data_IF_385444498388
#
_entry.id   IF_385444498388
#
_cell.length_a   1.000
_cell.length_b   1.000
_cell.length_c   1.000
_cell.angle_alpha   90.00
_cell.angle_beta   90.00
_cell.angle_gamma   90.00
#
_symmetry.space_group_name_H-M   'P 1'
#
loop_
_entity.id
_entity.type
_entity.pdbx_description
1 polymer ?
#
# COMPACT_ATOMS: atom_id res chain seq x y z
N UNK A 1 -23.61 -23.50 -4.42
CA UNK A 1 -22.23 -23.37 -3.90
C UNK A 1 -21.43 -22.73 -4.92
N UNK A 2 -21.16 -21.57 -4.63
CA UNK A 2 -20.15 -21.06 -5.44
C UNK A 2 -18.78 -21.27 -5.31
N UNK A 3 -18.12 -21.30 -6.55
CA UNK A 3 -16.65 -21.04 -6.15
C UNK A 3 -16.19 -19.73 -5.37
N UNK A 4 -14.87 -20.58 -4.66
CA UNK A 4 -14.21 -19.48 -3.68
C UNK A 4 -12.70 -19.68 -4.05
N UNK A 5 -12.03 -18.55 -4.69
CA UNK A 5 -10.82 -18.55 -5.23
C UNK A 5 -9.71 -17.15 -4.35
N UNK A 6 -9.19 -17.92 -4.16
CA UNK A 6 -7.96 -16.99 -3.07
C UNK A 6 -6.17 -17.06 -4.35
N UNK A 7 -5.66 -16.02 -4.11
CA UNK A 7 -4.44 -15.99 -4.87
C UNK A 7 -3.67 -14.67 -4.41
N UNK A 8 -2.43 -15.53 -4.57
CA UNK A 8 -1.11 -14.43 -3.72
C UNK A 8 -0.04 -14.63 -5.01
N UNK A 9 -0.71 -13.33 -5.18
CA UNK A 9 0.47 -12.86 -6.85
C UNK A 9 1.81 -12.10 -6.18
N UNK A 10 2.76 -13.42 -5.66
CA UNK A 10 4.47 -12.45 -5.51
C UNK A 10 5.32 -12.43 -6.75
N UNK A 11 6.52 -11.84 -6.75
CA UNK A 11 7.36 -11.48 -7.94
C UNK A 11 7.72 -12.36 -8.70
N UNK A 12 8.35 -13.72 -8.21
CA UNK A 12 8.49 -14.90 -8.81
C UNK A 12 7.55 -15.51 -9.44
N UNK A 13 6.20 -16.20 -8.40
CA UNK A 13 5.48 -17.13 -8.94
C UNK A 13 3.56 -16.50 -8.07
N UNK A 14 2.75 -16.91 -9.00
CA UNK A 14 1.70 -16.89 -8.41
C UNK A 14 0.80 -18.15 -7.98
N UNK A 15 0.14 -18.24 -6.92
CA UNK A 15 -0.12 -19.10 -6.27
C UNK A 15 -1.33 -18.78 -5.99
N UNK A 16 -2.32 -19.72 -6.25
CA UNK A 16 -3.81 -19.96 -6.36
C UNK A 16 -4.69 -21.05 -5.81
N UNK A 17 -4.98 -20.63 -5.38
CA UNK A 17 -6.23 -22.28 -5.11
C UNK A 17 -7.72 -21.85 -5.13
N UNK A 18 -8.49 -22.74 -5.51
CA UNK A 18 -9.81 -22.82 -5.61
C UNK A 18 -10.49 -24.09 -5.30
N UNK A 19 -11.61 -23.58 -4.31
CA UNK A 19 -12.61 -24.47 -3.43
C UNK A 19 -14.27 -24.48 -4.17
N UNK A 20 -14.71 -25.60 -4.88
CA UNK A 20 -16.09 -25.63 -5.19
C UNK A 20 -17.11 -25.59 -4.48
N UNK A 21 -16.67 -24.61 -3.30
CA UNK A 21 -17.85 -23.89 -2.26
C UNK A 21 -18.10 -25.14 -1.15
N UNK A 22 -17.48 -26.23 -1.33
CA UNK A 22 -17.60 -26.82 0.02
C UNK A 22 -16.76 -26.82 1.54
N UNK A 23 -15.92 -25.68 1.13
CA UNK A 23 -14.88 -25.64 2.32
C UNK A 23 -13.91 -25.89 2.94
N UNK A 24 -14.44 -27.22 2.44
CA UNK A 24 -13.20 -28.16 2.83
C UNK A 24 -11.72 -28.67 2.18
N UNK A 25 -10.88 -29.06 2.89
CA UNK A 25 -9.38 -28.57 2.16
C UNK A 25 -8.93 -29.94 0.60
N UNK A 26 -9.70 -30.83 1.61
CA UNK A 26 -9.47 -32.10 0.82
C UNK A 26 -10.18 -31.89 -0.97
N UNK A 27 -11.07 -30.80 -0.82
CA UNK A 27 -11.51 -30.43 -2.19
C UNK A 27 -10.41 -29.14 -2.88
N UNK A 28 -9.55 -28.60 -2.08
CA UNK A 28 -8.99 -27.61 -2.83
C UNK A 28 -8.37 -28.19 -4.18
N UNK A 29 -8.01 -27.10 -5.45
CA UNK A 29 -7.04 -27.15 -6.45
C UNK A 29 -6.02 -26.02 -6.36
N UNK A 30 -5.02 -26.67 -6.03
CA UNK A 30 -3.92 -25.39 -5.71
C UNK A 30 -3.42 -25.71 -6.85
N UNK A 31 -2.84 -24.29 -7.72
CA UNK A 31 -1.79 -24.31 -8.82
C UNK A 31 -0.86 -22.97 -8.11
N UNK A 32 0.40 -23.12 -9.58
CA UNK A 32 1.35 -22.13 -9.26
C UNK A 32 1.65 -21.82 -10.93
N UNK A 33 2.01 -20.62 -10.94
CA UNK A 33 2.26 -20.23 -12.00
C UNK A 33 3.19 -18.71 -12.12
N UNK A 34 4.31 -18.89 -12.99
CA UNK A 34 4.84 -17.88 -13.47
C UNK A 34 4.40 -16.23 -12.90
N UNK A 35 4.78 -15.19 -11.86
CA UNK A 35 4.21 -14.21 -12.29
C UNK A 35 4.32 -13.45 -13.66
N UNK A 36 4.88 -13.53 -14.05
CA UNK A 36 5.40 -13.07 -15.52
C UNK A 36 5.68 -14.04 -16.85
N UNK A 37 5.07 -14.04 -17.61
CA UNK A 37 4.94 -14.88 -18.85
C UNK A 37 4.24 -14.60 -19.82
N UNK A 38 4.88 -13.11 -20.11
CA UNK A 38 3.71 -12.48 -21.59
C UNK A 38 3.50 -13.71 -23.23
N UNK A 39 4.36 -14.39 -22.76
CA UNK A 39 4.71 -15.56 -23.95
C UNK A 39 3.13 -16.28 -24.06
N UNK A 40 2.58 -16.71 -22.92
CA UNK A 40 1.69 -17.73 -22.61
C UNK A 40 0.21 -16.46 -22.16
N UNK A 41 0.39 -15.88 -21.52
CA UNK A 41 -0.31 -15.38 -20.51
C UNK A 41 -0.36 -13.36 -20.11
N UNK A 42 -1.26 -12.58 -20.49
CA UNK A 42 -0.78 -11.38 -20.11
C UNK A 42 -0.99 -11.18 -18.60
N UNK A 43 -1.55 -12.18 -17.77
CA UNK A 43 -2.19 -11.63 -16.32
C UNK A 43 -2.27 -12.93 -15.88
N UNK A 44 -1.39 -13.51 -14.34
CA UNK A 44 -0.72 -14.67 -14.19
C UNK A 44 -2.04 -14.79 -13.15
N UNK A 45 -2.63 -13.56 -11.76
CA UNK A 45 -3.98 -14.08 -11.47
C UNK A 45 -5.35 -14.51 -12.69
N UNK A 46 -5.98 -14.05 -13.32
CA UNK A 46 -6.72 -13.94 -14.41
C UNK A 46 -6.79 -15.28 -14.79
N UNK A 47 -5.34 -15.96 -15.40
CA UNK A 47 -5.00 -17.21 -16.07
C UNK A 47 -5.17 -18.03 -14.72
N UNK A 48 -4.42 -18.63 -13.33
CA UNK A 48 -5.17 -18.50 -12.35
C UNK A 48 -6.55 -19.11 -11.97
N UNK A 49 -7.41 -17.95 -12.18
CA UNK A 49 -8.39 -18.46 -12.46
C UNK A 49 -9.25 -19.03 -13.58
N UNK A 50 -8.84 -18.76 -14.56
CA UNK A 50 -9.33 -19.66 -15.86
C UNK A 50 -9.11 -21.12 -15.39
N UNK A 51 -7.63 -21.38 -15.10
CA UNK A 51 -7.13 -22.65 -14.90
C UNK A 51 -7.81 -23.48 -13.83
N UNK A 52 -8.07 -22.53 -12.20
CA UNK A 52 -9.15 -23.46 -11.59
C UNK A 52 -10.53 -23.84 -11.77
N UNK A 53 -11.05 -22.34 -12.27
CA UNK A 53 -12.59 -23.04 -13.09
C UNK A 53 -12.67 -24.62 -14.01
N UNK A 54 -11.42 -24.53 -15.15
CA UNK A 54 -11.66 -25.56 -15.70
C UNK A 54 -11.01 -27.00 -15.08
N UNK A 55 -10.17 -26.64 -14.27
CA UNK A 55 -10.48 -28.31 -13.09
C UNK A 55 -11.51 -28.30 -12.40
N UNK A 56 -11.86 -27.17 -11.67
CA UNK A 56 -13.07 -27.39 -10.83
C UNK A 56 -14.71 -27.79 -11.68
N UNK A 57 -14.96 -26.98 -12.64
CA UNK A 57 -16.09 -27.63 -13.98
C UNK A 57 -15.90 -28.56 -14.99
N UNK A 58 -14.68 -29.06 -14.98
CA UNK A 58 -14.21 -29.90 -16.02
C UNK A 58 -14.74 -29.13 -17.54
N UNK A 59 -15.07 -28.31 -17.41
CA UNK A 59 -14.78 -27.82 -18.90
C UNK A 59 -13.61 -26.66 -19.21
N UNK A 60 -13.54 -26.67 -20.81
CA UNK A 60 -12.72 -25.96 -21.45
C UNK A 60 -13.12 -24.23 -21.43
N UNK A 61 -12.32 -23.53 -20.94
CA UNK A 61 -12.20 -21.85 -20.92
C UNK A 61 -10.89 -21.11 -21.96
N UNK A 62 -11.81 -20.81 -22.94
CA UNK A 62 -10.47 -19.99 -23.81
C UNK A 62 -9.64 -19.22 -23.24
N UNK A 63 -8.61 -19.47 -23.93
CA UNK A 63 -8.04 -17.72 -23.34
C UNK A 63 -8.18 -16.50 -23.94
N UNK A 64 -8.13 -15.96 -23.56
CA UNK A 64 -8.00 -14.08 -24.18
C UNK A 64 -9.35 -13.58 -24.11
N UNK A 65 -10.46 -13.87 -23.57
CA UNK A 65 -11.47 -13.43 -23.38
C UNK A 65 -11.85 -13.24 -21.56
N UNK A 66 -12.96 -12.37 -21.50
CA UNK A 66 -13.35 -12.41 -20.39
C UNK A 66 -14.06 -13.39 -19.86
N UNK A 67 -13.39 -13.63 -18.45
CA UNK A 67 -13.88 -14.86 -17.58
C UNK A 67 -15.30 -14.55 -16.79
N UNK A 68 -16.10 -15.89 -17.32
CA UNK A 68 -17.29 -15.81 -16.53
C UNK A 68 -17.19 -16.28 -14.74
N UNK A 69 -18.15 -15.30 -14.01
CA UNK A 69 -17.97 -15.01 -13.03
C UNK A 69 -19.01 -15.49 -11.79
N UNK A 70 -20.37 -15.49 -12.72
CA UNK A 70 -21.15 -15.88 -12.25
C UNK A 70 -21.45 -17.34 -11.40
N UNK A 71 -20.86 -18.21 -11.36
CA UNK A 71 -20.57 -19.28 -9.94
C UNK A 71 -19.30 -18.81 -9.35
N UNK A 72 -19.00 -17.54 -9.29
CA UNK A 72 -17.73 -17.31 -7.91
C UNK A 72 -18.48 -16.69 -6.99
N UNK A 73 -18.08 -17.44 -5.51
CA UNK A 73 -18.80 -16.58 -4.86
C UNK A 73 -17.69 -15.74 -4.33
N UNK A 74 -16.95 -15.79 -4.28
CA UNK A 74 -15.83 -14.55 -3.91
C UNK A 74 -14.33 -14.65 -4.69
N UNK A 75 -13.69 -13.56 -4.89
CA UNK A 75 -12.37 -13.79 -5.20
C UNK A 75 -11.29 -13.19 -4.04
N UNK A 76 -10.59 -13.67 -3.70
CA UNK A 76 -9.62 -13.01 -2.65
C UNK A 76 -8.03 -12.99 -2.84
N UNK A 77 -7.19 -12.02 -2.85
CA UNK A 77 -6.15 -11.41 -3.48
C UNK A 77 -5.31 -10.88 -2.65
N UNK A 78 -4.15 -11.63 -2.69
CA UNK A 78 -2.72 -10.54 -1.48
C UNK A 78 -1.93 -10.61 -3.52
N UNK A 79 -1.31 -9.09 -2.89
CA UNK A 79 -0.60 -8.98 -4.30
C UNK A 79 1.06 -7.62 -3.63
N UNK A 80 1.89 -7.83 -4.55
CA UNK A 80 3.27 -7.48 -4.32
C UNK A 80 3.32 -6.61 -4.94
N UNK A 81 2.35 -5.46 -5.68
CA UNK A 81 2.39 -4.57 -6.61
C UNK A 81 3.09 -3.47 -5.97
N UNK A 82 2.27 -2.85 -5.15
CA UNK A 82 2.67 -1.69 -4.22
C UNK A 82 4.14 -1.78 -3.69
N UNK A 83 4.43 -2.84 -3.13
CA UNK A 83 5.82 -2.96 -2.69
C UNK A 83 7.24 -2.91 -3.93
N UNK A 84 6.61 -3.34 -4.53
CA UNK A 84 7.50 -3.33 -5.78
C UNK A 84 7.90 -2.38 -6.46
N UNK A 85 6.57 -1.44 -6.48
CA UNK A 85 6.61 -0.15 -7.42
C UNK A 85 7.37 0.97 -6.30
N UNK A 86 7.11 0.32 -5.28
CA UNK A 86 8.20 1.58 -4.54
C UNK A 86 9.49 1.22 -4.32
N UNK A 87 10.16 0.21 -3.83
CA UNK A 87 11.58 -0.36 -4.17
C UNK A 87 11.89 -0.06 -5.30
N UNK A 88 11.29 -0.37 -6.62
CA UNK A 88 11.55 0.26 -8.39
C UNK A 88 11.79 1.35 -8.30
N UNK A 89 11.05 2.15 -7.35
CA UNK A 89 10.68 3.45 -7.69
C UNK A 89 10.06 3.87 -8.62
N UNK A 90 8.93 2.85 -9.29
CA UNK A 90 8.00 3.39 -10.39
C UNK A 90 6.54 3.49 -10.29
N UNK A 91 6.38 4.61 -9.44
CA UNK A 91 4.93 5.01 -9.21
C UNK A 91 4.65 6.38 -9.97
N UNK A 92 3.56 6.73 -9.81
CA UNK A 92 2.98 7.99 -10.28
C UNK A 92 3.73 9.07 -10.10
N UNK A 93 4.39 10.29 -11.08
CA UNK A 93 4.89 11.36 -10.59
C UNK A 93 3.73 12.11 -9.99
N UNK A 94 3.76 12.42 -8.68
CA UNK A 94 3.18 13.50 -7.83
C UNK A 94 3.94 15.21 -7.27
N UNK A 95 3.01 15.35 -6.39
CA UNK A 95 3.45 16.63 -5.96
C UNK A 95 3.08 16.67 -4.16
N UNK A 96 3.72 17.47 -3.55
CA UNK A 96 3.92 17.61 -2.12
C UNK A 96 2.69 18.85 -1.91
N UNK A 97 1.16 18.98 -1.64
CA UNK A 97 1.00 20.19 -0.91
C UNK A 97 0.87 20.54 0.11
N UNK A 98 1.64 21.56 0.70
CA UNK A 98 1.98 21.45 2.23
C UNK A 98 1.31 23.32 2.55
N UNK A 99 1.98 23.08 4.23
CA UNK A 99 2.06 24.64 4.76
C UNK A 99 2.92 25.17 4.51
N UNK A 100 2.83 26.72 3.80
CA UNK A 100 4.06 27.56 3.51
C UNK A 100 5.38 27.79 4.85
N UNK A 101 6.61 27.30 4.39
CA UNK A 101 7.17 27.51 5.20
C UNK A 101 7.31 26.28 5.58
N UNK A 102 6.94 25.44 4.73
CA UNK A 102 7.27 23.54 5.57
C UNK A 102 7.42 22.86 4.05
N UNK A 103 7.87 23.70 2.88
CA UNK A 103 8.57 23.16 1.64
C UNK A 103 9.38 21.86 2.10
N UNK A 104 10.51 21.74 2.71
CA UNK A 104 11.77 21.51 2.86
C UNK A 104 11.68 20.13 3.71
N UNK A 105 10.26 20.38 4.53
CA UNK A 105 10.05 19.06 6.05
C UNK A 105 10.36 17.90 5.29
N UNK A 106 10.29 17.43 4.57
CA UNK A 106 10.35 15.68 3.43
C UNK A 106 11.48 15.59 3.65
N UNK A 107 12.16 16.66 3.05
CA UNK A 107 13.59 16.57 2.39
C UNK A 107 14.89 16.54 4.40
N UNK A 108 14.10 17.29 5.00
CA UNK A 108 15.02 17.60 6.06
C UNK A 108 14.47 15.88 6.96
N UNK A 109 13.39 15.36 6.96
CA UNK A 109 12.76 14.16 7.69
C UNK A 109 12.93 14.79 9.24
N UNK A 110 13.19 13.50 10.08
CA UNK A 110 13.34 14.31 11.44
C UNK A 110 15.10 13.92 11.90
N UNK A 111 15.69 14.07 10.83
CA UNK A 111 16.90 14.45 11.09
C UNK A 111 17.81 12.78 11.72
N UNK A 112 16.97 11.66 12.33
CA UNK A 112 17.36 10.53 12.50
C UNK A 112 18.69 9.95 11.57
N UNK A 113 19.94 9.41 12.53
CA UNK A 113 21.10 8.48 11.41
C UNK A 113 20.63 7.30 12.07
N UNK A 114 20.20 6.43 11.18
CA UNK A 114 20.37 4.92 11.47
C UNK A 114 21.34 4.52 11.42
N UNK A 115 22.65 4.70 10.95
CA UNK A 115 24.17 4.05 10.95
C UNK A 115 24.44 5.19 11.30
N UNK A 116 24.44 5.66 12.99
CA UNK A 116 25.49 6.41 13.59
C UNK A 116 26.84 6.64 13.35
N UNK A 117 26.92 5.92 13.33
CA UNK A 117 28.77 6.24 12.33
C UNK A 117 28.97 5.97 11.26
N UNK A 118 28.39 6.03 10.80
CA UNK A 118 28.59 6.31 8.78
C UNK A 118 29.19 7.73 9.04
N UNK A 119 30.71 8.07 8.38
CA UNK A 119 30.88 8.95 7.87
C UNK A 119 30.54 9.41 6.72
N UNK A 120 29.68 8.77 5.57
CA UNK A 120 29.49 9.46 4.78
C UNK A 120 27.98 9.43 4.53
N UNK A 121 27.24 10.15 4.86
CA UNK A 121 25.23 10.29 5.29
C UNK A 121 24.57 10.21 3.66
N UNK A 122 24.47 9.22 3.34
CA UNK A 122 23.41 8.94 2.39
C UNK A 122 21.81 9.66 3.07
N UNK A 123 21.54 10.41 2.10
CA UNK A 123 20.18 11.12 2.93
C UNK A 123 19.02 9.96 1.70
N UNK A 124 18.05 9.33 2.23
CA UNK A 124 17.27 9.02 1.56
C UNK A 124 16.54 9.99 0.38
N UNK A 125 15.98 9.85 -0.82
CA UNK A 125 15.67 10.40 -1.64
C UNK A 125 14.26 10.36 -1.38
N UNK A 126 13.41 11.51 -1.71
CA UNK A 126 11.89 12.03 -1.60
C UNK A 126 11.26 10.99 -3.00
N UNK A 127 9.97 11.28 -2.76
CA UNK A 127 9.03 10.77 -3.84
C UNK A 127 8.48 11.05 -4.73
N UNK A 128 8.35 12.59 -4.20
CA UNK A 128 7.63 13.30 -5.18
C UNK A 128 8.44 14.71 -6.18
N UNK A 129 8.25 14.97 -7.16
CA UNK A 129 8.94 15.85 -8.23
C UNK A 129 8.62 17.34 -7.88
N UNK A 130 7.86 17.93 -7.37
CA UNK A 130 7.66 19.06 -6.72
C UNK A 130 6.66 19.60 -5.37
N UNK A 131 6.49 20.46 -5.05
CA UNK A 131 6.23 20.58 -3.78
C UNK A 131 5.29 22.35 -3.80
N UNK A 132 4.14 22.77 -4.02
CA UNK A 132 3.15 23.44 -3.59
C UNK A 132 3.37 24.33 -2.13
N UNK A 133 3.45 25.15 -1.72
CA UNK A 133 3.16 25.67 -0.43
C UNK A 133 1.52 26.55 -0.37
N UNK A 134 0.95 26.19 0.34
CA UNK A 134 -0.63 27.12 0.45
C UNK A 134 -0.55 27.99 1.85
N UNK A 135 -0.52 28.98 1.33
CA UNK A 135 -0.37 30.35 2.52
C UNK A 135 -1.51 30.37 3.41
N UNK A 136 -1.30 29.16 4.05
CA UNK A 136 -2.48 28.98 5.65
C UNK A 136 -1.90 28.96 6.62
N UNK A 137 -2.67 28.87 7.59
CA UNK A 137 -2.56 28.66 8.98
C UNK A 137 -3.16 28.19 10.42
N UNK A 138 -3.13 27.73 10.76
CA UNK A 138 -4.29 26.96 12.14
C UNK A 138 -3.14 26.62 12.93
N UNK A 139 -3.29 26.85 14.17
CA UNK A 139 -2.35 26.17 15.49
C UNK A 139 -3.69 25.61 17.04
N UNK A 140 -3.06 24.77 17.81
CA UNK A 140 -4.05 24.76 18.91
C UNK A 140 -3.78 25.82 19.77
N UNK A 141 -5.21 26.17 20.09
CA UNK A 141 -5.01 27.66 21.16
C UNK A 141 -4.53 26.95 22.38
N UNK A 142 -5.15 26.34 22.76
CA UNK A 142 -4.68 25.48 24.40
C UNK A 142 -3.58 24.99 24.41
N UNK A 143 -2.65 24.85 25.47
CA UNK A 143 -1.88 23.92 25.38
C UNK A 143 -2.00 23.21 27.14
N UNK A 144 -1.31 21.76 26.87
CA UNK A 144 -1.83 20.68 28.12
C UNK A 144 -1.39 20.71 29.29
N UNK A 145 0.09 21.85 29.62
CA UNK A 145 0.99 22.58 30.51
C UNK A 145 0.59 23.99 30.73
N UNK A 146 -0.63 24.35 30.72
CA UNK A 146 -0.78 25.67 30.75
C UNK A 146 -1.63 25.64 32.76
N UNK A 147 -0.74 26.32 33.20
CA UNK A 147 -0.43 26.35 34.87
C UNK A 147 -2.14 27.17 35.03
N UNK A 148 -2.31 27.67 34.62
CA UNK A 148 -4.05 28.23 34.67
C UNK A 148 -4.87 27.50 34.45
N UNK A 149 -4.95 26.01 33.90
CA UNK A 149 -5.98 25.46 32.88
C UNK A 149 -7.07 26.59 32.29
N UNK A 150 -6.60 27.31 31.36
CA UNK A 150 -7.51 28.07 30.57
C UNK A 150 -8.41 26.84 29.48
N UNK A 151 -9.50 27.10 29.30
CA UNK A 151 -10.22 26.24 28.12
C UNK A 151 -10.47 27.28 27.47
N UNK A 152 -10.35 27.58 26.24
CA UNK A 152 -10.66 28.35 25.13
C UNK A 152 -12.09 27.82 24.78
N UNK A 153 -12.93 28.63 24.03
CA UNK A 153 -14.23 28.38 23.58
C UNK A 153 -14.26 29.04 22.18
N UNK A 154 -14.71 28.06 21.52
CA UNK A 154 -14.94 28.68 19.91
C UNK A 154 -15.69 29.45 20.09
N UNK A 155 -15.45 31.01 19.17
CA UNK A 155 -16.18 32.08 18.90
C UNK A 155 -16.69 31.81 17.53
N UNK A 156 -16.61 31.61 16.74
CA UNK A 156 -17.20 31.15 15.75
C UNK A 156 -16.57 31.78 14.43
N UNK A 157 -15.37 32.88 14.52
CA UNK A 157 -14.14 33.49 14.06
C UNK A 157 -13.59 33.30 13.45
N UNK A 158 -12.43 32.75 14.67
CA UNK A 158 -11.01 32.53 14.51
C UNK A 158 -10.78 31.13 15.35
N UNK A 159 -11.69 30.68 16.25
CA UNK A 159 -11.53 29.87 17.10
C UNK A 159 -12.90 28.86 16.74
N UNK A 160 -12.32 27.81 16.77
CA UNK A 160 -12.96 26.76 16.27
C UNK A 160 -12.32 25.73 16.98
N UNK A 161 -13.64 24.21 16.97
CA UNK A 161 -13.79 22.91 17.84
C UNK A 161 -13.52 22.34 16.43
N UNK A 162 -12.14 21.32 16.79
CA UNK A 162 -11.45 20.58 16.14
C UNK A 162 -12.01 19.14 16.42
N UNK A 163 -11.88 18.61 15.40
CA UNK A 163 -12.39 16.98 15.03
C UNK A 163 -11.84 15.81 16.86
N UNK A 164 -10.60 16.34 17.31
CA UNK A 164 -10.13 15.85 18.59
C UNK A 164 -10.96 16.68 19.54
N UNK A 165 -11.43 17.45 19.53
CA UNK A 165 -12.22 18.33 20.58
C UNK A 165 -11.47 19.17 20.83
N UNK A 166 -10.39 19.63 20.54
CA UNK A 166 -9.02 20.55 20.96
C UNK A 166 -10.05 22.18 20.74
N UNK A 167 -9.57 23.26 20.99
CA UNK A 167 -9.90 24.49 20.12
C UNK A 167 -8.58 24.99 19.24
N UNK A 168 -8.52 24.62 17.62
CA UNK A 168 -7.80 25.15 17.04
C UNK A 168 -8.26 26.93 16.54
N UNK A 169 -6.84 27.74 16.43
CA UNK A 169 -7.05 28.68 16.16
C UNK A 169 -6.62 28.98 14.64
N UNK A 170 -7.63 29.53 13.65
CA UNK A 170 -7.04 29.96 12.46
C UNK A 170 -6.67 31.43 12.08
N UNK A 171 -5.18 30.93 11.88
CA UNK A 171 -4.53 32.18 12.21
C UNK A 171 -4.66 32.60 10.36
N UNK A 172 -4.73 31.90 9.68
CA UNK A 172 -4.76 32.81 7.99
C UNK A 172 -5.51 31.51 7.23
N UNK A 173 -6.33 31.86 6.58
CA UNK A 173 -7.61 31.18 5.73
C UNK A 173 -6.73 31.17 4.23
N UNK A 174 -6.90 30.07 3.54
CA UNK A 174 -6.30 29.83 2.09
C UNK A 174 -6.73 30.77 1.60
N UNK A 175 -6.37 31.18 0.49
CA UNK A 175 -6.69 32.33 -0.84
C UNK A 175 -7.39 31.23 -2.00
N UNK A 176 -8.01 31.12 -2.42
CA UNK A 176 -9.02 29.82 -3.39
C UNK A 176 -8.36 30.38 -4.54
N UNK A 177 -8.10 31.80 -5.49
CA UNK A 177 -7.53 32.00 -6.71
C UNK A 177 -6.18 32.03 -6.32
N UNK A 178 -5.28 32.14 -5.21
CA UNK A 178 -3.87 31.35 -5.61
C UNK A 178 -3.69 29.94 -5.52
N UNK A 179 -4.62 29.52 -4.48
CA UNK A 179 -5.12 27.86 -4.87
C UNK A 179 -5.23 27.26 -6.27
N UNK A 180 -5.69 27.69 -6.85
CA UNK A 180 -6.27 27.60 -7.78
C UNK A 180 -5.11 27.43 -9.57
N UNK A 181 -4.92 29.13 -8.89
CA UNK A 181 -3.23 29.20 -9.87
C UNK A 181 -2.21 28.29 -9.58
N UNK A 182 -1.72 28.45 -8.55
CA UNK A 182 -0.51 27.06 -8.40
C UNK A 182 -1.10 25.76 -8.68
N UNK A 183 -1.91 25.16 -8.03
CA UNK A 183 -2.77 24.02 -8.60
C UNK A 183 -2.74 23.55 -10.45
N UNK A 184 -2.65 24.76 -10.74
CA UNK A 184 -3.33 24.78 -12.30
C UNK A 184 -1.78 24.94 -12.89
N UNK A 185 -1.05 25.68 -12.75
CA UNK A 185 0.40 25.26 -12.92
C UNK A 185 1.01 24.05 -12.43
N UNK A 186 0.73 23.67 -12.07
CA UNK A 186 0.87 21.64 -11.29
C UNK A 186 0.70 21.09 -12.49
N UNK A 187 -0.84 21.36 -12.45
CA UNK A 187 -1.58 20.05 -13.49
C UNK A 187 -0.78 20.55 -14.56
N UNK A 188 -0.74 21.70 -15.55
CA UNK A 188 -0.08 21.73 -16.81
C UNK A 188 1.41 21.26 -17.09
N UNK A 189 2.33 20.88 -15.78
CA UNK A 189 3.59 20.09 -16.20
C UNK A 189 3.58 19.07 -16.25
N UNK A 190 2.35 18.38 -16.25
CA UNK A 190 2.45 17.16 -16.27
C UNK A 190 1.19 16.07 -15.36
N UNK A 191 1.89 16.69 -14.27
CA UNK A 191 1.33 15.94 -12.71
C UNK A 191 -0.06 15.94 -12.72
N UNK A 192 -0.53 15.09 -12.19
CA UNK A 192 -1.48 14.08 -12.14
C UNK A 192 -1.97 13.38 -10.80
N UNK A 193 -1.05 13.42 -9.81
CA UNK A 193 -1.37 13.19 -8.40
C UNK A 193 -1.08 13.68 -7.53
N UNK A 194 -1.20 14.50 -6.35
CA UNK A 194 -0.83 15.25 -5.68
C UNK A 194 -0.85 14.63 -4.03
N UNK A 195 -0.51 14.64 -3.12
CA UNK A 195 -0.62 14.43 -1.69
C UNK A 195 -0.66 15.92 -0.91
N UNK A 196 -1.87 15.93 -0.23
CA UNK A 196 -1.76 17.08 0.56
C UNK A 196 -1.43 16.85 1.76
N UNK A 197 -1.17 17.60 2.87
CA UNK A 197 -0.81 17.51 4.00
C UNK A 197 -0.34 19.00 4.67
N UNK A 198 -1.38 19.53 5.26
CA UNK A 198 -1.43 20.67 5.74
C UNK A 198 -1.20 20.60 7.89
N UNK A 199 -0.16 21.42 7.85
CA UNK A 199 -0.53 21.99 9.29
C UNK A 199 -1.48 21.37 10.50
N UNK A 200 -1.36 20.44 11.36
CA UNK A 200 -2.68 20.27 12.33
C UNK A 200 -4.31 19.86 11.45
N UNK A 201 -3.91 19.68 10.36
CA UNK A 201 -4.89 18.81 9.47
C UNK A 201 -5.45 17.62 9.95
N UNK A 202 -5.19 16.91 10.99
CA UNK A 202 -5.43 15.50 11.64
C UNK A 202 -6.48 16.31 12.48
N UNK A 203 -6.65 17.52 12.78
CA UNK A 203 -7.75 18.00 13.72
C UNK A 203 -8.70 19.07 13.43
N UNK A 204 -8.11 20.05 12.38
CA UNK A 204 -8.63 20.77 11.43
C UNK A 204 -8.92 21.02 9.63
N UNK A 205 -9.68 19.77 9.29
CA UNK A 205 -9.21 19.18 8.08
C UNK A 205 -9.65 19.82 6.96
N UNK A 206 -10.36 21.15 7.15
CA UNK A 206 -11.07 22.09 6.10
C UNK A 206 -10.16 22.78 5.35
N UNK A 207 -9.27 22.82 5.39
CA UNK A 207 -8.39 23.52 4.55
C UNK A 207 -7.63 22.25 3.12
N UNK A 208 -7.29 21.48 3.89
CA UNK A 208 -6.99 20.09 3.20
C UNK A 208 -8.06 20.06 2.23
N UNK A 209 -9.49 19.86 3.04
CA UNK A 209 -10.37 20.04 2.47
C UNK A 209 -11.11 20.44 1.29
N UNK A 210 -10.79 21.55 1.27
CA UNK A 210 -11.12 22.95 0.26
C UNK A 210 -9.89 22.48 -0.68
N UNK A 211 -8.23 22.32 -0.81
CA UNK A 211 -7.34 22.19 -1.55
C UNK A 211 -7.53 21.16 -2.53
N UNK A 212 -8.32 19.74 -1.96
CA UNK A 212 -8.91 18.68 -2.76
C UNK A 212 -9.87 19.21 -3.32
N UNK A 213 -10.86 19.41 -2.93
CA UNK A 213 -12.07 19.87 -4.23
C UNK A 213 -11.69 20.98 -5.44
N UNK A 214 -10.55 21.82 -4.89
CA UNK A 214 -10.07 22.70 -6.41
C UNK A 214 -8.95 21.52 -6.90
N UNK A 215 -8.23 21.11 -6.37
CA UNK A 215 -7.45 20.05 -6.93
C UNK A 215 -8.59 18.83 -7.98
N UNK A 216 -9.58 18.55 -7.67
CA UNK A 216 -10.44 17.51 -7.94
C UNK A 216 -11.16 18.56 -8.99
N UNK A 217 -11.63 19.50 -9.16
CA UNK A 217 -11.90 20.52 -10.43
C UNK A 217 -11.07 20.76 -11.44
N UNK A 218 -9.86 21.26 -11.50
CA UNK A 218 -8.70 21.02 -12.28
C UNK A 218 -8.62 19.64 -13.08
N UNK A 219 -8.86 18.32 -12.71
CA UNK A 219 -8.99 17.52 -13.25
C UNK A 219 -8.11 16.32 -12.70
N UNK A 220 -7.15 16.70 -11.18
CA UNK A 220 -6.44 16.10 -10.81
C UNK A 220 -6.63 14.14 -10.68
N UNK A 221 -6.16 13.44 -11.08
CA UNK A 221 -6.80 12.12 -11.36
C UNK A 221 -6.63 11.03 -9.74
N UNK A 222 -6.31 11.68 -9.28
CA UNK A 222 -5.64 11.10 -7.79
C UNK A 222 -5.45 12.32 -6.91
N UNK A 223 -5.90 12.47 -5.56
CA UNK A 223 -5.63 13.26 -4.67
C UNK A 223 -5.51 12.58 -2.68
N UNK A 224 -4.48 12.49 -2.66
CA UNK A 224 -4.22 12.05 -1.46
C UNK A 224 -4.93 13.35 0.05
N UNK A 225 -5.63 13.20 0.59
CA UNK A 225 -6.17 13.47 1.44
C UNK A 225 -5.91 13.00 3.03
N UNK A 226 -4.72 13.04 3.85
CA UNK A 226 -4.73 12.77 4.65
C UNK A 226 -5.17 12.76 6.29
N UNK A 227 -5.84 13.96 6.46
CA UNK A 227 -7.46 14.06 7.31
C UNK A 227 -8.11 13.11 6.89
N UNK A 228 -8.53 12.95 5.85
CA UNK A 228 -9.42 11.29 5.60
C UNK A 228 -8.87 10.62 5.40
N UNK A 229 -7.69 9.44 5.83
CA UNK A 229 -7.08 8.71 5.25
C UNK A 229 -6.16 8.10 6.78
N UNK A 230 -5.61 8.95 7.44
CA UNK A 230 -4.42 9.10 8.44
C UNK A 230 -4.32 10.19 9.46
N UNK A 231 -5.64 10.53 9.95
CA UNK A 231 -5.51 11.49 11.28
C UNK A 231 -4.49 11.92 12.62
N UNK A 232 -3.33 11.58 12.52
CA UNK A 232 -2.51 11.57 13.57
C UNK A 232 -1.28 12.69 13.12
N UNK A 233 -0.78 13.52 14.70
CA UNK A 233 -0.12 13.97 14.82
C UNK A 233 0.81 14.36 14.27
N UNK A 234 1.99 13.63 13.92
CA UNK A 234 3.27 13.63 13.45
C UNK A 234 3.29 14.10 11.38
N UNK A 235 3.53 15.57 11.95
CA UNK A 235 3.78 15.99 10.72
C UNK A 235 4.54 15.03 9.62
N UNK A 236 5.43 15.10 9.48
CA UNK A 236 6.89 14.39 8.49
C UNK A 236 6.17 13.42 8.43
N UNK A 237 5.56 12.33 9.10
CA UNK A 237 5.32 10.92 8.93
C UNK A 237 3.72 10.62 8.29
N UNK A 238 3.22 12.13 8.48
CA UNK A 238 1.38 11.90 8.39
C UNK A 238 1.97 12.42 6.39
N UNK A 239 2.40 13.23 6.38
CA UNK A 239 3.08 14.03 5.03
C UNK A 239 3.85 12.56 4.21
N UNK A 240 4.51 12.06 4.82
CA UNK A 240 5.24 10.61 4.25
C UNK A 240 4.11 9.70 3.68
N UNK A 241 2.88 9.58 4.39
CA UNK A 241 2.35 8.60 4.00
C UNK A 241 1.18 9.14 2.96
N UNK A 242 1.40 10.35 3.15
CA UNK A 242 -0.16 11.24 1.64
C UNK A 242 0.65 11.34 0.20
N UNK A 243 2.43 11.04 0.64
CA UNK A 243 2.96 10.92 -0.78
C UNK A 243 2.99 9.55 -1.53
N UNK A 244 3.25 8.76 -0.15
CA UNK A 244 3.27 7.47 -0.53
C UNK A 244 1.88 6.83 -1.17
N UNK A 245 1.15 7.58 -0.72
CA UNK A 245 -0.48 6.94 -1.61
C UNK A 245 -0.85 7.71 -2.37
N UNK A 246 -0.19 8.74 -2.96
CA UNK A 246 -0.46 9.82 -4.32
C UNK A 246 0.76 8.87 -5.29
N UNK A 247 1.75 8.33 -4.73
CA UNK A 247 3.08 8.17 -5.57
C UNK A 247 2.48 6.71 -5.66
N UNK A 248 1.65 5.49 -5.35
CA UNK A 248 1.53 4.78 -5.33
C UNK A 248 -0.14 3.98 -5.69
N UNK A 249 -1.16 4.86 -5.25
CA UNK A 249 -2.45 4.14 -5.29
C UNK A 249 -2.81 5.00 -7.01
N UNK A 250 -2.65 5.28 -7.92
CA UNK A 250 -3.12 5.64 -9.19
C UNK A 250 -2.28 4.59 -9.90
N UNK A 251 -1.06 3.78 -9.38
CA UNK A 251 -0.66 2.19 -10.44
C UNK A 251 -1.36 1.04 -9.72
N UNK A 252 -2.65 1.09 -8.17
CA UNK A 252 -3.17 0.13 -7.88
C UNK A 252 -4.27 -0.01 -9.01
N UNK A 253 -4.71 1.72 -8.85
CA UNK A 253 -6.20 1.77 -9.67
C UNK A 253 -5.94 0.93 -10.86
N UNK A 254 -4.59 1.28 -11.65
CA UNK A 254 -4.02 0.78 -12.94
C UNK A 254 -4.02 -0.45 -13.07
N UNK A 255 -3.56 -1.33 -12.42
CA UNK A 255 -3.72 -3.07 -12.02
C UNK A 255 -5.25 -3.94 -11.86
N UNK A 256 -5.85 -2.70 -10.60
CA UNK A 256 -7.27 -3.00 -10.05
C UNK A 256 -8.01 -3.25 -11.16
N UNK A 257 -8.13 -2.24 -12.65
CA UNK A 257 -9.07 -1.66 -13.68
C UNK A 257 -8.55 -2.73 -14.89
N UNK A 258 -7.52 -3.09 -15.09
CA UNK A 258 -6.78 -3.86 -16.01
C UNK A 258 -7.20 -5.66 -15.43
N UNK A 259 -7.47 -5.86 -14.23
CA UNK A 259 -7.60 -7.02 -13.53
C UNK A 259 -9.27 -7.07 -14.07
N UNK A 260 -10.32 -6.29 -13.31
CA UNK A 260 -11.26 -6.03 -13.76
C UNK A 260 -12.19 -6.12 -15.34
N UNK A 261 -11.62 -5.63 -15.74
CA UNK A 261 -11.32 -5.57 -17.83
C UNK A 261 -11.35 -7.27 -17.98
N UNK A 262 -10.45 -8.28 -17.10
CA UNK A 262 -10.57 -9.45 -17.73
C UNK A 262 -11.77 -10.28 -16.88
N UNK A 263 -12.57 -9.38 -16.43
CA UNK A 263 -13.83 -10.17 -15.89
C UNK A 263 -15.27 -9.87 -16.44
N UNK A 264 -15.66 -10.65 -16.93
CA UNK A 264 -17.59 -10.42 -18.06
C UNK A 264 -17.90 -9.81 -17.17
N UNK A 265 -18.62 -9.33 -15.70
CA UNK A 265 -19.15 -8.80 -15.13
C UNK A 265 -18.26 -7.49 -14.19
N UNK A 266 -16.90 -7.57 -13.84
CA UNK A 266 -16.04 -6.72 -13.18
C UNK A 266 -16.87 -6.94 -12.11
N UNK A 267 -16.20 -5.94 -11.01
CA UNK A 267 -16.72 -6.14 -9.96
C UNK A 267 -17.74 -6.02 -9.05
N UNK A 268 -18.81 -6.57 -8.40
CA UNK A 268 -19.33 -6.39 -7.30
C UNK A 268 -19.32 -5.19 -6.55
N UNK A 269 -20.63 -3.66 -7.04
CA UNK A 269 -20.49 -2.96 -6.00
C UNK A 269 -21.74 -2.52 -6.04
N UNK A 270 -22.68 -1.79 -5.27
CA UNK A 270 -23.89 -1.44 -5.22
C UNK A 270 -24.66 -1.08 -6.66
N UNK A 271 -23.91 -0.69 -7.35
CA UNK A 271 -24.67 -0.29 -8.63
C UNK A 271 -24.74 -1.35 -9.40
N UNK A 272 -23.50 -2.90 -9.38
CA UNK A 272 -23.54 -4.00 -10.32
C UNK A 272 -23.59 -4.98 -9.19
N UNK A 273 -25.27 -5.88 -9.23
CA UNK A 273 -25.21 -7.18 -8.79
C UNK A 273 -24.90 -7.91 -9.23
N UNK A 274 -24.04 -8.06 -10.56
CA UNK A 274 -24.30 -9.46 -11.34
C UNK A 274 -22.42 -9.38 -11.07
N UNK A 275 -21.43 -8.31 -11.27
CA UNK A 275 -19.94 -8.37 -10.63
C UNK A 275 -19.86 -9.86 -9.53
N UNK A 276 -18.73 -10.31 -9.49
CA UNK A 276 -17.72 -11.07 -8.25
C UNK A 276 -17.47 -9.64 -7.52
N UNK A 277 -17.74 -10.57 -5.95
CA UNK A 277 -16.92 -10.24 -5.04
C UNK A 277 -15.45 -10.10 -4.83
N UNK A 278 -14.73 -9.41 -5.53
CA UNK A 278 -13.43 -8.93 -4.95
C UNK A 278 -12.92 -8.46 -3.89
N UNK A 279 -11.99 -9.11 -3.14
CA UNK A 279 -11.52 -8.49 -2.12
C UNK A 279 -9.60 -8.39 -1.94
N UNK A 280 -8.85 -7.46 -1.38
CA UNK A 280 -7.95 -7.51 -0.98
C UNK A 280 -7.20 -7.40 -0.16
N UNK A 281 -6.05 -8.34 -0.02
CA UNK A 281 -5.66 -8.28 1.74
C UNK A 281 -4.57 -6.86 1.80
N UNK A 282 -4.75 -6.37 2.95
CA UNK A 282 -4.15 -5.38 3.29
C UNK A 282 -3.17 -5.58 4.22
N UNK A 283 -2.21 -4.46 4.43
CA UNK A 283 -0.98 -4.53 5.31
C UNK A 283 -1.54 -5.01 6.84
N UNK A 284 -2.60 -4.26 7.64
CA UNK A 284 -3.29 -5.03 8.52
C UNK A 284 -3.32 -6.23 8.86
N UNK A 285 -3.67 -7.33 7.77
CA UNK A 285 -3.88 -8.41 7.55
C UNK A 285 -5.36 -8.67 7.50
N UNK A 286 -6.63 -7.74 7.28
CA UNK A 286 -7.57 -7.58 7.00
C UNK A 286 -8.03 -7.60 5.35
N UNK A 287 -9.29 -8.00 4.75
CA UNK A 287 -9.64 -7.80 3.58
C UNK A 287 -10.52 -6.91 3.19
N UNK A 288 -9.80 -5.98 2.42
CA UNK A 288 -10.83 -5.21 1.65
C UNK A 288 -11.43 -4.90 0.16
N UNK A 289 -12.72 -4.46 -0.19
CA UNK A 289 -13.18 -4.40 -1.75
C UNK A 289 -12.32 -3.82 -2.56
N UNK A 290 -12.40 -4.41 -3.45
CA UNK A 290 -11.48 -3.76 -4.93
C UNK A 290 -11.64 -1.83 -5.03
N UNK A 291 -12.57 -1.49 -5.18
CA UNK A 291 -12.92 -0.18 -4.86
C UNK A 291 -11.97 0.61 -3.53
N UNK A 292 -11.72 -0.17 -2.64
CA UNK A 292 -11.48 0.90 -1.07
C UNK A 292 -10.40 0.13 -0.97
N UNK A 293 -9.26 -0.25 -2.17
CA UNK A 293 -8.09 -0.81 -1.89
C UNK A 293 -7.14 0.58 -2.59
N UNK A 294 -6.04 1.01 -1.69
CA UNK A 294 -5.35 2.07 -1.66
C UNK A 294 -3.74 1.77 -2.27
N UNK A 295 -2.91 2.31 -2.13
CA UNK A 295 -1.67 2.32 -2.31
C UNK A 295 -1.30 1.99 -0.79
N UNK A 296 -1.32 3.20 0.02
CA UNK A 296 -0.74 2.80 1.38
C UNK A 296 -1.30 1.83 1.66
N UNK A 297 -2.62 1.02 1.40
CA UNK A 297 -2.93 -0.08 2.63
C UNK A 297 -2.49 -1.59 1.86
N UNK A 298 -1.48 -1.26 0.79
CA UNK A 298 -1.20 -2.12 -0.07
C UNK A 298 0.09 -2.44 0.00
N UNK A 299 0.65 -1.83 0.82
CA UNK A 299 2.06 -2.60 0.77
C UNK A 299 2.37 -3.79 1.98
N UNK A 300 3.03 -4.35 1.26
CA UNK A 300 3.26 -5.75 2.24
C UNK A 300 1.87 -6.34 2.86
N UNK A 301 1.24 -6.47 1.92
CA UNK A 301 -0.34 -6.91 1.67
C UNK A 301 0.21 -8.47 1.69
N UNK A 302 0.69 -9.37 1.31
CA UNK A 302 1.03 -10.53 0.18
C UNK A 302 1.48 -11.40 2.12
N UNK A 303 2.65 -10.40 2.39
CA UNK A 303 3.40 -11.26 3.52
C UNK A 303 2.32 -11.56 4.89
N UNK A 304 1.50 -10.33 4.84
CA UNK A 304 0.10 -10.32 6.03
C UNK A 304 -0.70 -11.72 5.83
N UNK A 305 -1.42 -11.87 4.56
CA UNK A 305 -2.19 -13.22 4.26
C UNK A 305 -1.43 -14.74 4.99
N UNK A 306 -0.18 -14.44 4.72
CA UNK A 306 0.80 -15.52 5.61
C UNK A 306 0.60 -15.67 6.95
N UNK A 307 0.65 -13.93 7.35
CA UNK A 307 0.51 -14.23 9.33
C UNK A 307 -0.77 -14.88 9.45
N UNK A 308 -1.56 -14.15 8.59
CA UNK A 308 -3.35 -14.77 8.82
C UNK A 308 -3.32 -16.46 8.89
N UNK A 309 -2.63 -16.87 7.73
CA UNK A 309 -2.81 -18.41 7.45
C UNK A 309 -1.95 -19.26 8.65
N UNK A 310 -0.50 -18.72 8.67
CA UNK A 310 -0.14 -19.97 9.79
C UNK A 310 -0.47 -19.34 11.68
N UNK A 311 -1.23 -18.18 11.54
CA UNK A 311 -1.73 -17.90 12.83
C UNK A 311 -3.45 -18.83 13.29
N UNK A 312 -3.79 -18.87 11.91
CA UNK A 312 -5.40 -19.56 12.15
C UNK A 312 -5.00 -21.15 12.01
N UNK A 313 -3.73 -21.78 11.66
CA UNK A 313 -3.75 -23.12 11.32
C UNK A 313 -2.64 -23.75 12.39
N UNK A 314 -1.95 -22.59 12.86
CA UNK A 314 -0.95 -22.79 13.35
C UNK A 314 -0.83 -22.92 15.21
N UNK A 315 -1.70 -21.94 15.64
CA UNK A 315 -1.91 -21.20 17.01
C UNK A 315 -2.82 -22.40 17.74
N UNK A 316 -2.48 -22.67 18.64
CA UNK A 316 -3.09 -24.05 19.77
C UNK A 316 -3.66 -22.80 21.07
N UNK A 317 -4.87 -22.34 21.50
CA UNK A 317 -5.36 -21.66 22.44
C UNK A 317 -5.17 -22.01 23.34
N UNK A 318 -5.15 -23.43 23.62
CA UNK A 318 -5.16 -24.13 25.12
C UNK A 318 -3.30 -23.84 25.55
N UNK A 319 -2.68 -24.20 24.32
CA UNK A 319 -1.32 -23.97 25.08
C UNK A 319 -0.31 -22.56 24.68
N UNK A 320 -0.98 -21.86 24.20
CA UNK A 320 -0.49 -20.33 24.10
C UNK A 320 0.89 -19.98 23.77
N UNK A 321 1.27 -21.21 23.01
CA UNK A 321 2.62 -21.02 22.46
C UNK A 321 2.77 -20.13 21.05
N UNK A 322 3.56 -19.32 21.64
CA UNK A 322 4.02 -18.18 20.42
C UNK A 322 4.54 -18.65 19.31
N UNK A 323 4.19 -17.86 17.78
CA UNK A 323 4.58 -18.63 16.42
C UNK A 323 5.58 -17.70 16.01
N UNK A 324 6.79 -18.07 15.17
CA UNK A 324 7.41 -17.40 14.10
C UNK A 324 7.21 -17.75 13.12
N UNK A 325 6.43 -16.99 12.44
CA UNK A 325 6.23 -16.99 10.86
C UNK A 325 7.99 -16.91 9.79
N UNK A 326 8.48 -17.46 9.54
CA UNK A 326 9.73 -17.85 8.43
C UNK A 326 9.24 -17.67 7.35
N UNK A 327 8.88 -16.88 6.26
CA UNK A 327 8.53 -16.95 4.45
C UNK A 327 9.61 -16.78 3.68
N UNK A 328 10.37 -17.84 3.37
CA UNK A 328 11.45 -17.58 2.32
C UNK A 328 11.06 -17.65 0.75
N UNK A 329 10.96 -16.84 0.28
CA UNK A 329 10.85 -16.34 -1.40
C UNK A 329 11.62 -16.89 -1.91
N UNK A 330 11.85 -16.10 -3.32
CA UNK A 330 13.20 -15.89 -4.21
C UNK A 330 14.21 -15.04 -3.72
N UNK A 331 13.53 -13.80 -3.51
CA UNK A 331 14.09 -12.57 -3.25
C UNK A 331 14.48 -12.05 -2.08
N UNK A 332 13.18 -12.79 -0.96
CA UNK A 332 13.49 -12.12 0.11
C UNK A 332 12.47 -13.61 1.31
N UNK A 333 13.11 -12.67 2.55
CA UNK A 333 12.49 -13.99 3.52
C UNK A 333 11.74 -12.50 4.61
N UNK A 334 10.81 -13.05 4.42
CA UNK A 334 9.63 -12.23 5.66
C UNK A 334 9.73 -13.25 6.71
N UNK A 335 9.56 -12.12 7.84
CA UNK A 335 9.92 -13.02 9.82
C UNK A 335 8.56 -12.53 10.26
N UNK A 336 7.81 -12.93 10.76
CA UNK A 336 6.57 -12.33 11.91
C UNK A 336 6.45 -13.16 13.07
N UNK A 337 5.83 -12.67 14.26
CA UNK A 337 5.34 -13.25 15.00
C UNK A 337 3.97 -13.14 15.50
N UNK A 338 3.02 -14.09 15.91
CA UNK A 338 1.86 -14.31 16.56
C UNK A 338 2.04 -14.84 17.68
N UNK A 339 1.64 -14.02 18.77
CA UNK A 339 1.41 -15.44 20.21
C UNK A 339 0.03 -14.59 21.21
N UNK A 340 -0.05 -14.84 21.75
CA UNK A 340 -1.10 -14.57 23.08
C UNK A 340 -2.61 -14.11 22.38
N UNK A 341 -3.27 -14.58 21.18
CA UNK A 341 -4.03 -15.11 20.41
C UNK A 341 -4.14 -13.42 19.82
N UNK A 342 -3.22 -12.38 19.66
CA UNK A 342 -3.21 -11.12 19.14
C UNK A 342 -2.25 -10.99 17.93
N UNK A 343 -2.39 -10.58 16.72
CA UNK A 343 -1.65 -9.94 15.85
C UNK A 343 -1.05 -8.39 16.90
N UNK A 344 0.33 -9.07 16.19
CA UNK A 344 1.73 -7.99 16.57
C UNK A 344 1.29 -6.68 15.29
N UNK A 345 0.51 -5.41 15.87
CA UNK A 345 0.23 -4.17 14.57
C UNK A 345 1.66 -3.20 15.01
N UNK A 346 2.41 -2.71 13.98
CA UNK A 346 2.98 -1.09 13.79
C UNK A 346 2.49 -0.16 13.17
N UNK A 347 2.30 1.16 13.55
CA UNK A 347 2.14 2.31 12.92
C UNK A 347 3.24 3.28 12.32
N UNK A 348 4.29 2.89 12.52
CA UNK A 348 5.10 3.64 12.31
C UNK A 348 6.06 2.81 11.61
N UNK A 349 6.13 2.52 10.07
CA UNK A 349 7.18 1.53 9.49
C UNK A 349 8.27 2.43 8.47
N UNK A 350 9.75 1.76 8.27
CA UNK A 350 10.50 2.71 7.10
C UNK A 350 10.44 1.69 5.99
N UNK A 351 9.90 1.59 5.28
CA UNK A 351 9.80 1.15 3.44
C UNK A 351 10.40 1.72 2.53
N UNK A 352 11.52 1.13 2.06
CA UNK A 352 12.48 2.05 0.86
C UNK A 352 12.86 3.30 1.73
N UNK A 353 13.20 3.62 2.77
CA UNK A 353 13.83 4.74 3.20
C UNK A 353 12.94 5.73 3.50
N UNK A 354 11.39 5.68 3.68
CA UNK A 354 10.35 6.25 3.67
C UNK A 354 9.45 5.95 4.85
N UNK A 355 9.26 6.64 5.54
CA UNK A 355 9.10 6.68 6.83
C UNK A 355 6.91 6.80 6.45
N UNK A 356 6.15 5.34 6.90
CA UNK A 356 5.20 5.28 6.69
C UNK A 356 4.32 4.88 7.71
N UNK A 357 3.30 5.50 8.22
CA UNK A 357 2.29 5.47 9.01
C UNK A 357 0.85 5.13 9.03
N UNK A 358 1.07 3.73 8.86
CA UNK A 358 -0.27 2.96 8.96
C UNK A 358 -0.36 1.89 9.73
N UNK A 359 -1.29 1.38 10.42
CA UNK A 359 -1.26 0.09 11.00
C UNK A 359 -0.78 -0.80 9.73
N UNK A 360 0.48 -1.85 10.01
CA UNK A 360 0.43 -2.79 9.54
C UNK A 360 0.82 -3.78 10.64
N UNK A 361 0.83 -5.29 9.54
CA UNK A 361 1.22 -6.39 11.09
C UNK A 361 2.57 -6.28 11.00
N UNK A 362 3.43 -6.22 11.93
CA UNK A 362 5.04 -6.70 12.30
C UNK A 362 5.75 -7.81 11.59
N UNK A 363 5.71 -7.00 10.46
CA UNK A 363 6.61 -8.25 9.52
C UNK A 363 8.09 -7.49 9.11
N UNK A 364 9.16 -8.40 8.98
CA UNK A 364 10.38 -7.65 9.24
C UNK A 364 10.80 -8.40 7.67
N UNK A 365 11.21 -8.16 6.81
CA UNK A 365 11.67 -7.73 5.32
C UNK A 365 13.02 -8.33 5.43
N UNK A 366 13.91 -9.39 5.05
CA UNK A 366 15.18 -9.53 4.61
C UNK A 366 15.66 -9.65 3.71
N UNK A 367 16.27 -9.21 2.61
CA UNK A 367 16.64 -8.78 1.19
C UNK A 367 17.48 -10.13 0.97
N UNK A 368 17.20 -11.36 1.56
CA UNK A 368 17.37 -12.82 1.78
C UNK A 368 16.70 -13.70 1.07
N UNK A 369 17.07 -14.38 -0.41
CA UNK A 369 16.07 -15.53 -0.65
C UNK A 369 16.56 -16.26 -1.15
N UNK A 370 15.95 -17.49 -1.85
CA UNK A 370 16.36 -18.66 -2.55
C UNK A 370 17.69 -18.27 -3.62
N UNK A 371 17.23 -16.77 -4.39
CA UNK A 371 17.92 -16.26 -5.24
C UNK A 371 19.35 -15.26 -5.33
N UNK A 372 19.76 -15.19 -3.78
CA UNK A 372 20.80 -14.57 -3.55
C UNK A 372 21.99 -14.70 -4.36
N UNK A 373 22.52 -13.59 -4.87
CA UNK A 373 23.70 -13.84 -5.36
C UNK A 373 24.69 -14.16 -4.21
N UNK A 374 25.44 -15.37 -4.66
CA UNK A 374 26.65 -15.66 -3.94
C UNK A 374 28.37 -15.32 -4.71
N UNK A 375 28.74 -14.06 -3.73
CA UNK A 375 29.81 -13.29 -3.85
C UNK A 375 30.56 -13.63 -2.90
N UNK A 376 32.62 -14.12 -3.88
CA UNK A 376 33.29 -13.88 -2.37
C UNK A 376 34.10 -12.99 -2.65
N UNK A 377 34.70 -12.25 -1.67
CA UNK A 377 34.92 -10.93 -1.06
C UNK A 377 35.92 -10.71 0.22
N UNK A 378 37.07 -10.40 -0.09
CA UNK A 378 37.85 -9.65 1.41
C UNK A 378 37.99 -11.44 1.87
N UNK A 379 38.15 -12.77 1.54
CA UNK A 379 38.29 -13.79 2.05
C UNK A 379 36.93 -14.68 2.58
N UNK A 380 35.70 -13.90 2.54
CA UNK A 380 34.44 -14.23 2.94
C UNK A 380 33.66 -15.02 1.62
N UNK A 381 32.66 -15.63 1.87
CA UNK A 381 31.15 -15.53 1.05
C UNK A 381 30.21 -15.25 1.66
N UNK A 382 29.90 -13.92 0.76
CA UNK A 382 28.82 -13.09 0.77
C UNK A 382 27.45 -13.18 0.08
N UNK A 383 26.14 -13.61 1.05
CA UNK A 383 24.85 -13.87 -0.14
C UNK A 383 24.16 -12.79 0.22
N UNK A 384 23.62 -12.23 -0.71
CA UNK A 384 22.95 -11.17 -1.42
C UNK A 384 23.31 -9.66 -0.97
N UNK A 385 23.33 -8.71 -1.34
CA UNK A 385 21.32 -8.50 -1.42
C UNK A 385 21.58 -8.90 -2.80
N UNK A 386 22.47 -8.58 -4.17
CA UNK A 386 21.84 -8.82 -5.13
C UNK A 386 21.42 -10.24 -5.67
N UNK A 387 20.00 -10.44 -6.19
CA UNK A 387 19.50 -11.16 -6.54
C UNK A 387 19.55 -11.86 -8.06
N UNK A 388 19.56 -13.08 -8.20
CA UNK A 388 19.26 -13.53 -9.92
C UNK A 388 17.58 -13.52 -10.02
N UNK A 389 17.48 -12.29 -10.83
CA UNK A 389 16.38 -12.09 -11.83
C UNK A 389 16.21 -13.75 -12.42
N UNK A 390 14.81 -14.00 -12.68
CA UNK A 390 14.28 -15.19 -13.68
C UNK A 390 15.14 -14.95 -14.78
N UNK A 391 15.32 -13.98 -15.91
CA UNK A 391 15.88 -14.35 -16.72
C UNK A 391 17.30 -13.65 -16.36
N UNK A 392 18.36 -13.74 -17.18
CA UNK A 392 18.82 -14.79 -17.50
C UNK A 392 18.58 -15.85 -16.35
N UNK A 393 18.11 -16.60 -15.24
CA UNK A 393 17.86 -17.07 -14.17
C UNK A 393 19.07 -17.76 -13.70
N UNK A 394 18.52 -18.44 -12.55
CA UNK A 394 19.76 -18.91 -11.94
C UNK A 394 20.12 -20.05 -12.55
N UNK A 395 21.24 -20.66 -12.08
CA UNK A 395 22.31 -21.57 -13.10
C UNK A 395 21.61 -22.95 -13.42
N UNK A 396 20.58 -23.35 -12.32
CA UNK A 396 20.06 -24.78 -12.50
C UNK A 396 18.34 -24.73 -13.07
N UNK A 397 17.94 -23.08 -14.12
CA UNK A 397 16.72 -23.58 -14.68
C UNK A 397 17.27 -23.56 -16.30
N UNK A 398 18.56 -24.15 -16.83
CA UNK A 398 19.06 -24.08 -17.98
C UNK A 398 18.79 -23.31 -18.50
N UNK A 399 18.44 -21.92 -18.84
CA UNK A 399 18.67 -21.07 -19.53
C UNK A 399 19.57 -19.87 -19.30
N UNK A 400 20.59 -20.39 -19.78
CA UNK A 400 22.10 -19.88 -20.12
C UNK A 400 22.40 -18.82 -21.36
N UNK A 401 21.90 -17.78 -21.40
CA UNK A 401 22.45 -16.96 -23.13
C UNK A 401 24.32 -17.74 -23.13
N UNK A 402 24.25 -17.94 -24.43
CA UNK A 402 25.31 -18.01 -24.66
C UNK A 402 26.08 -17.20 -25.66
#
# INVERSE_FOLDING_TARGET
MGFRIAIDRGGTFTDCVGNPGTGRQEDDVVLKLLSVDPANYPDAPLEGIRRLLEKLTKKPIPRGQPLDTENIEYLRMGTTVATNALLERKGEKCALITTKGFKDVFAIGNQSRPHIFDLLIAKPDVLYDSVVEIDERVTLEDYVEDPKKHVSQENGTDLVRGLSLEIVRVLKKPDVDQIRTALQVLYNSGIRSVGVCLMHAYTYPEHEQLVGEIAREIGFTHISLLSSLSPMIKFVSRANSSIVDAYLTPEIKRYLLSFEAGLKHGYRSGANRQGVRCHYMQSDGGLVDAHAFSGLRAILSGPAGGVVGYAATCYDPANEIPLIGFDMGGTSTDVSRYGEGKFYHVFETVTAGVTIQSPQLDINTVAAGGGSILTYKNGLFHVGPESAALEPGRLATGRVDR
#
